data_IF_122085107110
#
_entry.id   IF_122085107110
#
_cell.length_a   1.000
_cell.length_b   1.000
_cell.length_c   1.000
_cell.angle_alpha   90.00
_cell.angle_beta   90.00
_cell.angle_gamma   90.00
#
_symmetry.space_group_name_H-M   'P 1'
#
loop_
_entity.id
_entity.type
_entity.pdbx_description
1 polymer ?
#
# COMPACT_ATOMS: atom_id res chain seq x y z
N UNK A 1 5.14 4.42 5.46
CA UNK A 1 4.31 3.25 4.27
C UNK A 1 3.94 3.48 2.87
N UNK A 2 3.20 4.88 2.98
CA UNK A 2 2.87 5.35 1.71
C UNK A 2 3.78 5.82 0.81
N UNK A 3 4.42 6.23 1.83
CA UNK A 3 6.23 6.69 0.40
C UNK A 3 6.55 5.42 0.20
N UNK A 4 7.13 4.32 1.04
CA UNK A 4 6.97 2.94 0.05
C UNK A 4 6.69 2.43 -0.52
N UNK A 5 5.42 2.99 -0.99
CA UNK A 5 4.69 2.12 -1.73
C UNK A 5 4.55 2.93 -3.10
N UNK A 6 4.68 4.33 -2.91
CA UNK A 6 4.72 4.88 -4.02
C UNK A 6 6.22 4.66 -4.92
N UNK A 7 7.10 5.02 -4.39
CA UNK A 7 8.30 4.56 -4.64
C UNK A 7 8.24 3.19 -5.38
N UNK A 8 7.39 2.32 -5.23
CA UNK A 8 7.55 0.88 -6.07
C UNK A 8 6.18 0.86 -7.16
N UNK A 9 6.04 2.37 -6.72
CA UNK A 9 4.32 1.91 -7.83
C UNK A 9 4.50 1.57 -9.32
N UNK A 10 5.43 1.64 -9.73
CA UNK A 10 5.93 1.85 -11.07
C UNK A 10 7.21 0.60 -11.44
N UNK A 11 7.82 0.49 -10.84
CA UNK A 11 8.80 -0.44 -10.26
C UNK A 11 8.82 -2.07 -10.07
N UNK A 12 7.44 -2.53 -9.11
CA UNK A 12 7.07 -3.62 -8.15
C UNK A 12 6.17 -3.78 -8.10
N UNK A 13 5.08 -2.64 -8.01
CA UNK A 13 3.63 -2.55 -7.51
C UNK A 13 2.88 -2.80 -9.11
N UNK A 14 2.20 -4.00 -9.55
CA UNK A 14 1.66 -4.21 -10.91
C UNK A 14 0.02 -4.62 -10.92
N UNK A 15 -1.02 -3.85 -11.94
CA UNK A 15 -2.02 -3.75 -11.70
C UNK A 15 -2.53 -5.40 -12.06
N UNK A 16 -3.66 -5.86 -11.31
CA UNK A 16 -4.82 -7.26 -11.71
C UNK A 16 -5.35 -7.14 -13.23
N UNK A 17 -4.98 -6.50 -13.93
CA UNK A 17 -5.62 -6.38 -14.97
C UNK A 17 -5.57 -7.53 -16.09
N UNK A 18 -6.87 -7.86 -16.50
CA UNK A 18 -6.94 -8.83 -17.45
C UNK A 18 -6.85 -8.16 -18.87
N UNK A 19 -6.86 -7.08 -18.96
CA UNK A 19 -6.80 -6.19 -20.55
C UNK A 19 -5.36 -6.85 -21.08
N UNK A 20 -5.90 -6.81 -22.42
CA UNK A 20 -4.37 -6.92 -23.33
C UNK A 20 -3.16 -5.56 -23.33
N UNK A 21 -2.00 -6.02 -23.27
CA UNK A 21 -0.92 -5.20 -22.98
C UNK A 21 -0.69 -4.92 -21.28
N UNK A 22 -1.40 -5.44 -20.48
CA UNK A 22 -1.32 -5.38 -18.77
C UNK A 22 0.18 -6.07 -18.65
N UNK A 23 0.88 -5.72 -18.06
CA UNK A 23 2.40 -6.03 -17.59
C UNK A 23 2.06 -7.70 -16.59
N UNK A 24 1.79 -8.92 -16.83
CA UNK A 24 1.58 -10.09 -16.48
C UNK A 24 2.00 -10.02 -15.13
N UNK A 25 1.73 -10.21 -14.01
CA UNK A 25 2.10 -10.10 -12.58
C UNK A 25 3.03 -10.85 -12.11
N UNK A 26 4.20 -10.04 -11.81
CA UNK A 26 5.46 -11.25 -11.62
C UNK A 26 5.31 -11.61 -10.53
N UNK A 27 5.96 -12.72 -10.40
CA UNK A 27 5.91 -13.63 -9.03
C UNK A 27 7.00 -12.78 -8.04
N UNK A 28 7.91 -12.19 -8.29
CA UNK A 28 8.73 -11.26 -7.81
C UNK A 28 8.36 -10.19 -7.26
N UNK A 29 7.36 -9.76 -7.83
CA UNK A 29 6.27 -8.32 -7.22
C UNK A 29 5.84 -8.34 -5.97
N UNK A 30 6.21 -6.72 -5.48
CA UNK A 30 6.25 -6.15 -4.07
C UNK A 30 4.92 -5.99 -4.01
N UNK A 31 3.71 -5.79 -4.36
CA UNK A 31 2.49 -5.95 -4.56
C UNK A 31 1.62 -5.81 -6.13
N UNK A 32 0.11 -5.82 -6.20
CA UNK A 32 -0.50 -6.10 -6.76
C UNK A 32 -1.15 -5.14 -6.82
N UNK A 33 -2.16 -4.37 -7.48
CA UNK A 33 -3.26 -3.28 -7.28
C UNK A 33 -4.45 -3.66 -8.20
N UNK A 34 -5.75 -3.53 -7.63
CA UNK A 34 -7.33 -3.62 -8.52
C UNK A 34 -7.72 -2.00 -8.25
N UNK A 35 -9.27 -2.08 -9.09
CA UNK A 35 -9.43 -0.55 -8.84
C UNK A 35 -9.98 -0.19 -7.45
N UNK A 36 -9.81 -1.32 -6.47
CA UNK A 36 -10.12 -0.87 -5.13
C UNK A 36 -9.03 -1.04 -3.79
N UNK A 37 -8.11 -2.00 -4.15
CA UNK A 37 -7.44 -2.49 -2.93
C UNK A 37 -5.73 -2.52 -4.16
N UNK A 38 -4.60 -2.03 -3.00
CA UNK A 38 -3.18 -2.44 -3.26
C UNK A 38 -3.23 -3.48 -1.91
N UNK A 39 -2.63 -4.74 -3.08
CA UNK A 39 -2.19 -5.54 -1.92
C UNK A 39 -1.06 -5.51 -2.00
N UNK A 40 -0.57 -6.09 -0.52
CA UNK A 40 1.30 -5.99 -0.48
C UNK A 40 1.49 -7.42 0.59
N UNK A 41 2.39 -7.77 0.47
CA UNK A 41 2.37 -9.54 0.93
C UNK A 41 2.72 -8.90 2.15
N UNK A 42 2.84 -10.27 3.38
CA UNK A 42 2.61 -9.69 4.80
C UNK A 42 4.24 -9.49 5.18
N UNK A 43 5.11 -10.23 4.44
CA UNK A 43 6.61 -9.70 4.36
C UNK A 43 6.84 -8.01 4.08
N UNK A 44 6.47 -7.74 2.79
CA UNK A 44 6.70 -6.73 2.35
C UNK A 44 6.25 -5.46 3.25
N UNK A 45 4.59 -5.75 4.12
CA UNK A 45 4.31 -4.63 4.89
C UNK A 45 5.14 -4.61 6.30
N UNK A 46 5.94 -5.16 6.51
CA UNK A 46 6.91 -4.84 7.96
C UNK A 46 7.95 -3.87 7.15
N UNK A 47 8.28 -4.74 6.39
CA UNK A 47 9.62 -3.60 5.33
C UNK A 47 8.88 -2.54 5.18
N UNK A 48 7.92 -2.07 4.77
CA UNK A 48 7.12 -1.09 3.83
C UNK A 48 6.73 0.12 5.38
N UNK A 49 6.70 -0.86 6.92
CA UNK A 49 6.85 -0.02 7.94
C UNK A 49 8.18 0.32 8.86
N UNK A 50 9.10 0.38 8.25
CA UNK A 50 10.49 0.51 8.49
C UNK A 50 10.96 -1.22 9.28
N UNK A 51 10.50 -1.80 9.19
CA UNK A 51 11.03 -2.99 10.11
C UNK A 51 10.75 -2.73 11.84
N UNK A 52 10.50 -1.92 12.59
CA UNK A 52 10.56 -2.08 13.80
C UNK A 52 9.06 -2.61 14.17
N UNK A 53 8.07 -2.71 13.56
CA UNK A 53 6.88 -2.65 13.89
C UNK A 53 6.28 -4.60 13.96
N UNK A 54 5.71 -5.23 14.87
CA UNK A 54 5.54 -6.50 14.63
C UNK A 54 4.46 -6.42 13.05
N UNK A 55 3.97 -7.44 12.45
CA UNK A 55 2.86 -7.50 11.55
C UNK A 55 1.95 -7.32 12.12
N UNK A 56 1.40 -7.95 13.24
CA UNK A 56 0.29 -8.12 13.73
C UNK A 56 -0.30 -6.72 14.50
N UNK A 57 0.90 -5.61 15.21
CA UNK A 57 0.61 -3.78 15.48
C UNK A 57 0.28 -3.25 14.19
N UNK A 58 1.22 -3.55 13.06
CA UNK A 58 0.35 -2.99 11.68
C UNK A 58 -0.69 -2.90 10.83
N UNK A 59 -1.34 -4.06 11.55
CA UNK A 59 -2.71 -4.94 10.56
C UNK A 59 -3.50 -3.74 11.89
N UNK A 60 -3.21 -3.97 12.95
CA UNK A 60 -4.23 -2.94 13.63
C UNK A 60 -3.63 -1.69 13.58
N UNK A 61 -2.72 -1.32 13.44
CA UNK A 61 -2.67 0.50 13.29
C UNK A 61 -4.11 0.67 11.60
N UNK A 62 -3.49 -0.36 10.50
CA UNK A 62 -4.58 -0.19 9.51
C UNK A 62 -5.65 -0.09 9.33
N UNK A 63 -5.80 -1.12 10.21
CA UNK A 63 -7.57 -1.47 10.68
C UNK A 63 -8.14 -0.06 11.54
N UNK A 64 -7.57 0.26 12.52
CA UNK A 64 -8.04 1.46 13.13
C UNK A 64 -8.08 2.71 11.99
N UNK A 65 -7.34 3.01 11.30
CA UNK A 65 -7.33 4.16 10.51
C UNK A 65 -7.97 3.82 9.42
N UNK A 66 -8.78 2.57 9.24
CA UNK A 66 -9.92 2.42 8.15
C UNK A 66 -9.21 2.27 6.83
N UNK A 67 -7.63 1.79 7.10
CA UNK A 67 -6.97 1.72 5.94
C UNK A 67 -6.91 0.14 4.69
N UNK A 68 -7.38 -0.41 5.51
CA UNK A 68 -7.81 -2.16 4.81
C UNK A 68 -9.25 -1.99 4.11
N UNK A 69 -9.06 -2.16 2.47
CA UNK A 69 -10.30 -2.38 1.84
C UNK A 69 -11.15 -4.02 1.84
N UNK A 70 -9.80 -5.01 2.32
CA UNK A 70 -10.73 -6.16 1.87
C UNK A 70 -9.79 -7.12 3.14
N UNK A 71 -10.46 -7.91 3.69
CA UNK A 71 -10.49 -8.68 4.81
C UNK A 71 -10.79 -10.24 4.76
N UNK A 72 -10.19 -11.39 4.97
CA UNK A 72 -10.57 -12.74 5.22
C UNK A 72 -11.87 -12.47 6.19
N UNK A 73 -12.12 -11.61 7.07
CA UNK A 73 -12.86 -12.16 8.41
C UNK A 73 -12.23 -11.24 9.20
N UNK A 74 -13.51 -10.76 10.57
CA UNK A 74 -13.06 -9.85 11.51
C UNK A 74 -11.92 -9.98 12.24
N UNK A 75 -11.39 -11.19 12.51
CA UNK A 75 -10.30 -11.61 13.11
C UNK A 75 -9.07 -11.99 12.30
N UNK A 76 -9.15 -11.83 10.63
CA UNK A 76 -8.25 -12.03 9.82
C UNK A 76 -8.30 -11.12 9.05
N UNK A 77 -7.18 -10.14 9.08
CA UNK A 77 -7.17 -8.91 8.37
C UNK A 77 -6.43 -8.56 6.82
N UNK A 78 -5.88 -9.59 6.66
CA UNK A 78 -5.34 -10.51 5.58
C UNK A 78 -5.97 -11.33 4.76
N UNK A 79 -5.90 -10.66 3.12
CA UNK A 79 -6.89 -11.57 2.37
C UNK A 79 -5.40 -13.24 1.97
N UNK A 80 -6.21 -14.72 1.70
CA UNK A 80 -5.17 -15.54 1.21
C UNK A 80 -5.07 -15.72 -0.20
N UNK A 81 -5.91 -15.09 -0.92
CA UNK A 81 -6.22 -15.36 -2.69
C UNK A 81 -6.42 -13.90 -2.90
N UNK A 82 -5.60 -13.49 -4.01
CA UNK A 82 -5.98 -12.25 -5.28
C UNK A 82 -6.16 -12.73 -6.48
N UNK A 83 -7.42 -12.32 -6.76
CA UNK A 83 -7.38 -12.68 -7.98
C UNK A 83 -6.48 -12.22 -9.30
N UNK A 84 -6.41 -13.14 -10.14
CA UNK A 84 -5.68 -13.58 -11.31
C UNK A 84 -3.96 -14.08 -10.55
N UNK A 85 -3.73 -13.50 -9.22
CA UNK A 85 -2.59 -13.55 -9.06
C UNK A 85 -2.52 -15.32 -8.49
N UNK A 86 -3.76 -15.71 -7.70
CA UNK A 86 -3.71 -16.82 -6.89
C UNK A 86 -3.31 -17.01 -5.59
N UNK A 87 -2.82 -18.25 -4.46
CA UNK A 87 -2.53 -17.72 -3.53
C UNK A 87 -1.81 -17.20 -2.95
N UNK A 88 -2.30 -16.03 -1.95
CA UNK A 88 -1.01 -15.57 -1.35
C UNK A 88 -1.98 -14.79 -0.02
N UNK A 89 -0.60 -15.05 0.94
CA UNK A 89 -1.55 -14.12 2.27
C UNK A 89 -0.09 -12.35 2.24
N UNK A 90 -1.44 -11.81 2.11
CA UNK A 90 -1.40 -10.51 1.55
C UNK A 90 -2.80 -9.42 2.48
N UNK A 91 -2.01 -8.19 2.69
CA UNK A 91 -2.78 -6.68 3.40
C UNK A 91 -3.43 -6.44 2.24
N UNK A 92 -4.76 -6.24 2.10
CA UNK A 92 -5.53 -5.75 0.68
C UNK A 92 -5.51 -3.71 1.11
N UNK A 93 -4.75 -3.19 1.07
CA UNK A 93 -4.92 -2.14 1.23
C UNK A 93 -5.76 -0.86 0.62
N UNK A 94 -6.19 0.24 1.12
CA UNK A 94 -7.48 1.31 0.29
C UNK A 94 -6.68 1.79 -0.65
N UNK A 95 -7.36 1.40 -2.02
CA UNK A 95 -6.81 2.17 -3.21
C UNK A 95 -6.89 3.69 -3.30
N UNK A 96 -7.70 4.22 -2.18
CA UNK A 96 -7.54 5.50 -2.69
C UNK A 96 -6.60 6.53 -1.31
N UNK A 97 -6.27 5.22 -0.44
CA UNK A 97 -4.86 6.38 0.55
C UNK A 97 -3.47 5.61 0.16
N UNK A 98 -3.51 4.64 -0.18
CA UNK A 98 -1.72 4.14 -0.81
C UNK A 98 -2.08 4.44 -2.03
N UNK A 99 -2.96 4.63 -2.83
CA UNK A 99 -2.44 4.93 -4.38
C UNK A 99 -1.73 6.18 -5.20
N UNK A 100 -1.25 5.54 -6.26
CA UNK A 100 -1.61 7.16 -6.99
C UNK A 100 -2.62 7.94 -7.04
N UNK A 101 -3.39 8.32 -6.39
CA UNK A 101 -4.07 9.70 -6.81
C UNK A 101 -3.45 10.88 -7.50
N UNK A 102 -3.97 11.07 -8.35
CA UNK A 102 -3.29 12.27 -8.83
C UNK A 102 -3.69 13.51 -7.83
N UNK A 103 -3.54 13.37 -6.93
CA UNK A 103 -3.28 13.88 -5.54
C UNK A 103 -1.97 14.54 -5.66
N UNK A 104 -2.14 16.25 -6.43
CA UNK A 104 -1.77 17.57 -6.25
C UNK A 104 -0.35 17.67 -5.02
N UNK A 105 0.22 17.79 -4.75
CA UNK A 105 1.40 17.52 -3.73
C UNK A 105 -0.08 18.81 -2.39
N UNK A 106 0.28 18.48 -1.89
CA UNK A 106 -0.27 19.51 -0.48
C UNK A 106 1.22 20.21 -0.59
N UNK A 107 1.08 21.40 -0.97
CA UNK A 107 2.03 22.26 -0.91
C UNK A 107 2.92 22.70 0.31
N UNK A 108 4.37 21.61 0.65
CA UNK A 108 4.88 21.87 1.90
C UNK A 108 4.74 23.81 1.54
N UNK A 109 4.09 24.14 3.23
CA UNK A 109 4.49 25.66 3.02
C UNK A 109 5.30 25.25 4.30
N UNK A 110 6.99 25.80 3.96
CA UNK A 110 7.44 25.96 4.36
C UNK A 110 7.65 27.67 5.72
N UNK A 111 6.96 27.33 6.34
CA UNK A 111 6.81 28.43 7.04
C UNK A 111 8.64 29.08 7.07
N UNK A 112 8.62 29.61 6.59
CA UNK A 112 10.07 30.52 7.35
C UNK A 112 10.12 31.49 8.34
N UNK A 113 10.25 31.00 9.55
CA UNK A 113 10.12 31.94 10.90
C UNK A 113 11.26 33.15 10.51
N UNK A 114 10.32 34.33 10.12
CA UNK A 114 11.31 35.44 9.91
C UNK A 114 11.82 35.73 11.69
N UNK A 115 13.00 35.45 11.51
CA UNK A 115 14.20 35.89 12.59
C UNK A 115 14.37 37.72 11.81
N UNK A 116 13.81 38.57 12.53
CA UNK A 116 14.64 39.50 12.91
C UNK A 116 14.77 40.30 14.24
N UNK A 117 15.65 40.14 15.50
CA UNK A 117 15.96 41.52 15.40
C UNK A 117 17.23 42.12 15.90
N UNK A 118 17.85 43.23 15.58
CA UNK A 118 18.55 44.16 15.86
C UNK A 118 18.38 46.00 16.13
#
# INVERSE_FOLDING_TARGET
MQTWIAERWDSSIFPLSREEGARIPLKEANGWYDDVAVYISTNRIVEAAGGALKEAEIARALKRQKLIAKTKSAKHLYVTWIPMYGAVKAYALSRKAFGRTTLTEPALSVQAQAGDPA
#
